data_IF_681937235223
#
_entry.id   IF_681937235223
#
_cell.length_a   1.000
_cell.length_b   1.000
_cell.length_c   1.000
_cell.angle_alpha   90.00
_cell.angle_beta   90.00
_cell.angle_gamma   90.00
#
_symmetry.space_group_name_H-M   'P 1'
#
loop_
_entity.id
_entity.type
_entity.pdbx_description
1 polymer ?
#
# COMPACT_ATOMS: atom_id res chain seq x y z
N UNK A 1 -24.78 -0.85 -20.48
CA UNK A 1 -23.65 -0.57 -20.69
C UNK A 1 -22.66 -0.01 -19.42
N UNK A 2 -22.86 1.05 -18.61
CA UNK A 2 -22.89 1.69 -17.57
C UNK A 2 -22.29 0.55 -16.92
N UNK A 3 -22.89 -0.50 -16.13
CA UNK A 3 -22.69 -0.91 -14.94
C UNK A 3 -21.53 -2.05 -15.34
N UNK A 4 -21.16 -2.77 -16.47
CA UNK A 4 -20.43 -3.15 -16.86
C UNK A 4 -18.81 -2.44 -16.75
N UNK A 5 -18.85 -1.17 -17.45
CA UNK A 5 -17.73 -0.40 -17.13
C UNK A 5 -17.28 0.24 -15.21
N UNK A 6 -18.41 0.16 -14.17
CA UNK A 6 -18.02 0.09 -13.21
C UNK A 6 -17.55 -0.87 -12.46
N UNK A 7 -18.11 -2.61 -12.96
CA UNK A 7 -17.58 -3.91 -12.90
C UNK A 7 -16.06 -3.41 -12.98
N UNK A 8 -15.98 -3.88 -14.32
CA UNK A 8 -14.16 -3.44 -14.55
C UNK A 8 -13.60 -2.62 -13.93
N UNK A 9 -13.50 -1.40 -13.56
CA UNK A 9 -12.91 -0.24 -12.76
C UNK A 9 -12.85 -0.80 -11.60
N UNK A 10 -13.88 -1.54 -10.62
CA UNK A 10 -13.94 -2.17 -9.46
C UNK A 10 -12.97 -3.17 -9.20
N UNK A 11 -13.30 -4.00 -10.32
CA UNK A 11 -11.79 -5.51 -10.18
C UNK A 11 -10.77 -4.91 -10.79
N UNK A 12 -10.35 -4.06 -11.48
CA UNK A 12 -8.61 -3.04 -11.78
C UNK A 12 -9.08 -2.64 -10.36
N UNK A 13 -9.35 -1.67 -9.46
CA UNK A 13 -9.10 -1.58 -8.08
C UNK A 13 -8.69 -2.72 -7.61
N UNK A 14 -9.50 -3.67 -7.11
CA UNK A 14 -9.38 -5.04 -6.90
C UNK A 14 -8.25 -5.33 -7.25
N UNK A 15 -7.87 -5.56 -8.71
CA UNK A 15 -6.04 -6.03 -8.95
C UNK A 15 -5.11 -5.21 -8.56
N UNK A 16 -5.30 -3.86 -8.28
CA UNK A 16 -4.45 -3.10 -8.15
C UNK A 16 -4.13 -3.24 -6.36
N UNK A 17 -4.83 -3.45 -5.42
CA UNK A 17 -4.86 -3.80 -3.84
C UNK A 17 -4.16 -5.13 -3.94
N UNK A 18 -4.13 -5.90 -4.73
CA UNK A 18 -3.43 -7.67 -4.89
C UNK A 18 -1.51 -7.15 -5.06
N UNK A 19 -1.58 -6.33 -5.82
CA UNK A 19 -0.58 -5.79 -6.81
C UNK A 19 0.16 -5.18 -5.08
N UNK A 20 0.06 -4.13 -5.02
CA UNK A 20 0.33 -3.08 -4.00
C UNK A 20 0.50 -3.97 -2.75
N UNK A 21 -0.54 -4.97 -2.11
CA UNK A 21 0.36 -5.76 -1.11
C UNK A 21 1.07 -6.60 -1.34
N UNK A 22 1.61 -7.29 -2.73
CA UNK A 22 2.69 -7.81 -2.99
C UNK A 22 3.95 -7.23 -3.51
N UNK A 23 3.77 -5.73 -3.35
CA UNK A 23 4.90 -4.68 -3.70
C UNK A 23 5.73 -4.50 -2.35
N UNK A 24 4.24 -4.53 -0.81
CA UNK A 24 4.54 -4.35 -0.09
C UNK A 24 5.69 -5.35 0.52
N UNK A 25 5.76 -6.65 0.65
CA UNK A 25 6.53 -7.55 0.67
C UNK A 25 7.97 -7.74 0.02
N UNK A 26 8.19 -7.24 -1.58
CA UNK A 26 9.20 -6.65 -2.15
C UNK A 26 9.86 -6.15 -1.48
N UNK A 27 9.55 -5.24 -1.39
CA UNK A 27 9.88 -3.78 -0.48
C UNK A 27 10.24 -3.85 0.81
N UNK A 28 9.92 -4.48 1.66
CA UNK A 28 10.12 -5.54 2.34
C UNK A 28 11.80 -6.02 2.61
N UNK A 29 11.57 -7.08 1.84
CA UNK A 29 12.65 -7.63 1.78
C UNK A 29 13.56 -6.46 1.40
N UNK A 30 13.79 -5.52 0.60
CA UNK A 30 14.83 -4.81 0.32
C UNK A 30 14.90 -3.82 1.05
N UNK A 31 13.98 -3.36 2.35
CA UNK A 31 14.04 -2.65 3.47
C UNK A 31 15.05 -3.53 4.47
N UNK A 32 14.72 -4.75 4.28
CA UNK A 32 15.29 -5.51 5.37
C UNK A 32 17.17 -5.57 5.01
N UNK A 33 17.57 -5.86 3.99
CA UNK A 33 18.66 -6.28 2.99
C UNK A 33 19.50 -4.51 3.67
N UNK A 34 18.53 -3.80 2.93
CA UNK A 34 19.12 -2.34 3.32
C UNK A 34 19.49 -1.57 4.68
N UNK A 35 18.85 -2.39 5.46
CA UNK A 35 19.04 -2.67 7.28
C UNK A 35 20.03 -2.92 7.31
N UNK A 36 20.50 -4.44 7.07
CA UNK A 36 21.42 -4.60 7.63
C UNK A 36 22.75 -4.54 6.57
N UNK A 37 22.69 -3.79 5.42
CA UNK A 37 24.04 -2.45 5.18
C UNK A 37 24.25 -1.37 5.44
N UNK A 38 23.20 -0.74 6.27
CA UNK A 38 23.80 0.43 7.02
C UNK A 38 24.20 0.12 8.41
N UNK A 39 23.95 -0.96 9.13
CA UNK A 39 25.01 -1.80 10.06
C UNK A 39 26.03 -1.55 10.35
N UNK A 40 26.81 -1.95 8.39
CA UNK A 40 27.83 -1.95 8.07
C UNK A 40 28.62 -0.51 8.16
N UNK A 41 27.92 0.67 8.07
CA UNK A 41 27.90 1.97 7.75
C UNK A 41 29.00 1.94 9.50
N UNK A 42 30.05 2.67 9.49
CA UNK A 42 30.58 3.25 10.63
C UNK A 42 29.86 4.16 11.59
N UNK A 43 29.92 3.53 12.79
CA UNK A 43 29.26 4.42 14.14
C UNK A 43 29.18 5.79 13.94
N UNK A 44 28.03 6.73 14.09
CA UNK A 44 28.01 8.02 14.30
C UNK A 44 26.76 8.51 13.48
N UNK A 45 27.13 10.01 12.56
CA UNK A 45 26.11 10.74 12.00
C UNK A 45 25.66 9.93 10.84
N UNK A 46 26.84 9.37 9.92
CA UNK A 46 26.99 8.69 8.59
C UNK A 46 25.74 7.48 8.95
N UNK A 47 25.74 6.57 9.74
CA UNK A 47 24.92 5.55 10.01
C UNK A 47 23.47 5.77 10.49
N UNK A 48 23.33 7.20 10.74
CA UNK A 48 21.77 7.70 11.14
C UNK A 48 21.82 8.05 9.82
N UNK A 49 22.09 8.50 8.83
CA UNK A 49 21.61 8.97 7.57
C UNK A 49 21.37 7.72 6.96
N UNK A 50 22.44 7.13 6.87
CA UNK A 50 21.99 5.35 5.84
C UNK A 50 20.59 5.25 6.32
N UNK A 51 20.49 5.07 7.44
CA UNK A 51 18.91 5.30 7.64
C UNK A 51 17.98 5.58 7.19
N UNK A 52 17.77 6.91 7.25
CA UNK A 52 17.27 7.93 7.06
C UNK A 52 16.48 7.80 5.39
N UNK A 53 18.09 7.55 4.75
CA UNK A 53 17.80 7.43 3.26
C UNK A 53 17.48 6.19 2.89
N UNK A 54 17.42 5.09 3.70
CA UNK A 54 16.70 4.01 3.20
C UNK A 54 15.52 4.26 3.05
N UNK A 55 14.80 4.50 4.47
CA UNK A 55 13.38 5.04 4.78
C UNK A 55 12.69 5.86 3.56
N UNK A 56 13.53 6.49 3.01
CA UNK A 56 13.16 7.56 1.96
C UNK A 56 12.90 6.82 0.47
N UNK A 57 14.03 5.80 0.19
CA UNK A 57 14.21 4.99 -0.77
C UNK A 57 12.75 3.76 -0.89
N UNK A 58 12.36 3.25 0.54
CA UNK A 58 11.20 2.23 1.03
C UNK A 58 10.10 3.25 0.47
N UNK A 59 9.96 4.37 1.22
CA UNK A 59 8.37 4.92 1.18
C UNK A 59 7.99 5.15 -0.80
N UNK A 60 9.44 6.13 -1.57
CA UNK A 60 9.16 6.15 -2.26
C UNK A 60 8.84 5.12 -3.33
N UNK A 61 9.31 3.82 -3.06
CA UNK A 61 9.17 2.73 -4.02
C UNK A 61 7.75 2.09 -3.38
N UNK A 62 7.36 2.06 -2.42
CA UNK A 62 5.73 1.79 -1.98
C UNK A 62 4.86 1.94 -2.74
N UNK A 63 4.88 3.35 -3.26
CA UNK A 63 3.79 3.23 -3.73
C UNK A 63 3.43 2.73 -5.58
N UNK A 64 2.26 1.92 -5.92
CA UNK A 64 2.32 1.51 -6.79
C UNK A 64 1.44 2.22 -8.22
N UNK A 65 1.49 2.24 -9.26
CA UNK A 65 0.75 3.21 -9.86
C UNK A 65 -0.32 2.00 -10.49
N UNK A 66 -1.56 2.50 -10.39
CA UNK A 66 -2.96 2.07 -11.19
C UNK A 66 -2.80 2.28 -12.27
N UNK A 67 -2.69 1.40 -12.88
CA UNK A 67 -2.66 1.20 -14.56
C UNK A 67 -4.21 2.05 -14.82
N UNK A 68 -5.20 1.83 -14.23
CA UNK A 68 -6.56 2.30 -15.05
C UNK A 68 -6.67 3.99 -15.02
N UNK A 69 -5.87 4.63 -13.85
CA UNK A 69 -5.95 5.74 -13.55
C UNK A 69 -4.05 6.25 -13.73
N UNK A 70 -3.89 5.58 -14.53
CA UNK A 70 -2.21 6.25 -14.73
C UNK A 70 -1.32 6.98 -13.97
N UNK A 71 -1.09 6.78 -12.89
CA UNK A 71 -0.80 7.62 -11.58
C UNK A 71 -0.38 6.86 -10.68
N UNK A 72 0.66 7.37 -9.33
CA UNK A 72 0.42 6.79 -8.20
C UNK A 72 -1.03 7.07 -7.38
N UNK A 73 -1.21 5.79 -6.85
CA UNK A 73 -2.90 6.26 -5.74
C UNK A 73 -2.26 5.22 -4.80
N UNK A 74 -2.94 6.35 -3.54
CA UNK A 74 -3.10 6.14 -2.32
C UNK A 74 -4.02 4.88 -1.96
N UNK A 75 -4.07 4.23 -1.43
CA UNK A 75 -5.24 3.76 -0.57
C UNK A 75 -6.65 4.23 -0.77
N UNK A 76 -6.36 5.43 0.15
CA UNK A 76 -7.88 6.21 0.54
C UNK A 76 -8.08 6.90 -1.04
N UNK A 77 -6.95 7.02 -1.63
CA UNK A 77 -7.57 7.90 -2.73
C UNK A 77 -7.80 7.26 -3.60
N UNK A 78 -7.56 5.84 -3.78
CA UNK A 78 -8.26 4.63 -4.80
C UNK A 78 -9.70 4.28 -4.56
N UNK A 79 -9.91 4.01 -3.23
CA UNK A 79 -11.65 4.47 -2.23
C UNK A 79 -12.33 5.30 -3.16
N UNK A 80 -11.44 6.41 -2.91
CA UNK A 80 -12.28 8.10 -3.61
C UNK A 80 -13.00 8.36 -4.78
N UNK A 81 -11.82 7.26 -5.50
CA UNK A 81 -12.12 7.71 -6.97
C UNK A 81 -13.16 6.72 -8.05
N UNK A 82 -13.43 5.20 -7.16
CA UNK A 82 -14.19 4.31 -7.35
C UNK A 82 -15.38 4.91 -6.65
N UNK A 83 -15.36 5.04 -5.44
CA UNK A 83 -16.75 6.18 -5.02
C UNK A 83 -17.49 7.22 -5.88
N UNK A 84 -16.70 8.40 -5.85
CA UNK A 84 -16.52 9.24 -7.15
C UNK A 84 -17.52 8.41 -8.47
N UNK A 85 -17.00 7.49 -8.87
CA UNK A 85 -17.43 6.98 -10.22
C UNK A 85 -19.12 6.35 -9.85
N UNK A 86 -18.87 5.55 -8.73
CA UNK A 86 -19.93 4.94 -8.35
C UNK A 86 -21.30 6.06 -7.71
N UNK A 87 -20.85 7.32 -7.53
CA UNK A 87 -21.72 8.29 -7.33
C UNK A 87 -22.73 9.26 -8.44
N UNK A 88 -21.60 8.93 -9.73
CA UNK A 88 -21.76 9.71 -11.04
C UNK A 88 -22.81 8.72 -11.77
N UNK A 89 -23.48 7.14 -10.96
CA UNK A 89 -24.21 6.40 -11.61
C UNK A 89 -26.08 7.21 -11.47
N UNK A 90 -26.61 7.00 -12.59
CA UNK A 90 -27.58 8.00 -12.78
C UNK A 90 -29.00 7.05 -11.91
N UNK A 91 -28.69 5.80 -12.05
CA UNK A 91 -29.64 5.05 -11.30
C UNK A 91 -29.17 4.75 -9.80
N UNK A 92 -30.95 5.34 -8.75
CA UNK A 92 -30.54 4.69 -8.19
C UNK A 92 -30.05 3.53 -6.64
N UNK A 93 -30.52 2.45 -7.46
CA UNK A 93 -30.29 1.33 -7.52
C UNK A 93 -29.53 0.62 -7.17
N UNK A 94 -28.38 1.11 -9.08
CA UNK A 94 -27.30 0.85 -8.96
C UNK A 94 -26.38 1.04 -8.13
N UNK A 95 -26.37 2.67 -7.86
CA UNK A 95 -25.88 3.65 -7.11
C UNK A 95 -25.84 2.46 -5.72
N UNK A 96 -26.78 2.44 -4.83
CA UNK A 96 -26.50 1.65 -3.94
C UNK A 96 -25.77 -0.08 -3.74
N UNK A 97 -26.00 -0.17 -4.59
CA UNK A 97 -25.85 -2.11 -4.85
C UNK A 97 -23.79 -1.73 -5.02
N UNK A 98 -23.89 -1.02 -5.78
CA UNK A 98 -22.02 -0.86 -6.08
C UNK A 98 -21.70 0.03 -4.59
N UNK A 99 -22.34 0.82 -3.85
CA UNK A 99 -21.46 1.47 -2.76
C UNK A 99 -21.52 0.00 -1.89
N UNK A 100 -22.76 -0.66 -1.62
CA UNK A 100 -22.40 -1.42 -0.99
C UNK A 100 -21.55 -2.55 -0.94
N UNK A 101 -21.17 -3.19 -2.43
CA UNK A 101 -20.06 -3.92 -2.60
C UNK A 101 -18.74 -3.04 -2.78
N UNK A 102 -18.26 -2.19 -2.69
CA UNK A 102 -17.19 -1.19 -2.23
C UNK A 102 -16.96 -1.60 -0.79
N UNK A 103 -17.87 -1.11 0.24
CA UNK A 103 -17.86 -1.09 1.38
C UNK A 103 -17.72 -2.15 2.04
N UNK A 104 -18.04 -3.32 1.31
CA UNK A 104 -17.60 -4.98 1.65
C UNK A 104 -16.05 -5.67 1.49
N UNK A 105 -15.95 -4.47 -0.12
CA UNK A 105 -14.53 -4.53 -0.05
C UNK A 105 -13.68 -4.13 0.74
N UNK A 106 -14.00 -2.67 0.68
CA UNK A 106 -12.82 -1.55 2.16
C UNK A 106 -12.76 -2.59 3.55
N UNK A 107 -14.13 -2.48 3.97
CA UNK A 107 -14.05 -3.49 5.46
C UNK A 107 -13.46 -5.19 5.29
N UNK A 108 -13.39 -5.51 3.92
CA UNK A 108 -12.38 -6.85 4.44
C UNK A 108 -11.51 -6.50 3.42
N UNK A 109 -10.96 -5.11 3.33
CA UNK A 109 -9.26 -4.75 3.28
C UNK A 109 -8.58 -4.64 4.34
N UNK A 110 -9.46 -3.16 4.64
CA UNK A 110 -9.23 -2.91 6.03
C UNK A 110 -9.11 -3.46 7.43
N UNK A 111 -9.55 -4.98 7.11
CA UNK A 111 -9.53 -6.09 8.34
C UNK A 111 -8.04 -5.98 9.36
N UNK A 112 -7.14 -5.56 9.57
CA UNK A 112 -6.57 -5.72 10.38
C UNK A 112 -5.77 -7.13 10.69
N UNK A 113 -6.41 -8.39 11.01
CA UNK A 113 -5.93 -9.37 10.55
C UNK A 113 -5.31 -10.18 8.88
N UNK A 114 -6.16 -9.24 7.95
CA UNK A 114 -5.82 -9.94 6.83
C UNK A 114 -5.05 -8.95 6.31
N UNK A 115 -4.49 -7.55 6.93
CA UNK A 115 -3.49 -7.18 6.18
C UNK A 115 -2.02 -7.59 7.21
N UNK A 116 -2.51 -8.16 8.27
CA UNK A 116 -1.09 -8.70 8.74
C UNK A 116 -0.66 -10.11 8.69
N UNK A 117 -1.88 -10.72 7.66
CA UNK A 117 -1.41 -12.06 6.77
C UNK A 117 -0.97 -11.58 5.16
N UNK A 118 -1.88 -10.86 4.97
CA UNK A 118 -1.13 -10.25 3.55
C UNK A 118 -0.37 -10.03 3.30
N UNK A 119 0.27 -8.91 3.42
CA UNK A 119 2.09 -8.51 3.90
C UNK A 119 2.82 -8.71 5.29
N UNK A 120 3.16 -10.30 5.18
CA UNK A 120 3.99 -10.27 6.59
C UNK A 120 5.44 -9.78 6.72
N UNK A 121 6.12 -10.00 5.29
CA UNK A 121 7.68 -10.03 5.24
C UNK A 121 7.63 -8.56 5.57
N UNK A 122 6.71 -7.92 5.21
CA UNK A 122 6.77 -5.89 5.25
C UNK A 122 7.11 -5.43 6.53
N UNK A 123 5.91 -6.18 7.07
CA UNK A 123 5.69 -6.12 8.60
C UNK A 123 6.75 -6.83 9.63
N UNK A 124 7.45 -7.78 9.18
CA UNK A 124 8.59 -8.17 10.42
C UNK A 124 9.96 -7.43 10.15
N UNK A 125 10.16 -7.29 8.68
CA UNK A 125 11.19 -6.38 8.35
C UNK A 125 11.23 -4.30 8.45
N UNK A 126 9.72 -3.99 8.91
CA UNK A 126 9.90 -2.75 9.24
C UNK A 126 9.87 -2.42 10.68
N UNK A 127 9.25 -3.80 11.37
CA UNK A 127 9.27 -3.59 12.61
C UNK A 127 11.29 -3.77 13.03
N UNK A 128 12.39 -4.39 12.33
CA UNK A 128 13.24 -4.64 12.39
C UNK A 128 14.02 -3.81 11.90
N UNK A 129 13.38 -2.66 11.26
CA UNK A 129 14.03 -1.37 10.46
C UNK A 129 14.14 -0.22 11.52
N UNK A 130 12.69 -0.22 12.34
CA UNK A 130 12.63 0.67 13.43
C UNK A 130 13.36 0.23 14.51
N UNK A 131 13.57 -1.27 15.31
CA UNK A 131 14.13 -1.11 15.99
C UNK A 131 15.79 -0.97 15.84
N UNK A 132 16.22 -1.50 14.96
CA UNK A 132 17.45 -1.22 14.35
C UNK A 132 18.03 0.61 14.99
N UNK A 133 16.85 1.06 13.94
CA UNK A 133 17.08 3.00 14.14
C UNK A 133 16.96 3.24 15.40
N UNK A 134 16.25 2.44 16.54
CA UNK A 134 15.85 3.16 17.95
C UNK A 134 17.33 2.61 18.47
N UNK A 135 18.11 1.48 17.55
CA UNK A 135 19.22 1.45 18.88
C UNK A 135 20.38 2.41 18.41
N UNK A 136 20.55 3.04 17.35
CA UNK A 136 21.64 3.82 16.23
C UNK A 136 21.25 5.11 17.33
N UNK A 137 19.91 5.32 17.74
CA UNK A 137 19.38 6.62 18.21
C UNK A 137 20.08 7.14 19.58
N UNK A 138 20.06 5.67 20.69
CA UNK A 138 20.65 5.95 21.82
C UNK A 138 21.94 6.46 22.27
#
# INVERSE_FOLDING_TARGET
>A
MKNKEISDYVDSFSMFLIEYDKNLNIQGIWLFLATLGCWSVPEGGLRITAFLITLLIFFNNLFVVWETEKKHVTFKAGFSNVERKISELENSTDREFWTEVLNLKKVQHLRFIGRLKRSPIYIVSFVFHVVCLSEVLI
#
